data_IF_989812397516
#
_entry.id   IF_989812397516
#
_cell.length_a   1.000
_cell.length_b   1.000
_cell.length_c   1.000
_cell.angle_alpha   90.00
_cell.angle_beta   90.00
_cell.angle_gamma   90.00
#
_symmetry.space_group_name_H-M   'P 1'
#
loop_
_entity.id
_entity.type
_entity.pdbx_description
1 polymer ?
#
# COMPACT_ATOMS: atom_id res chain seq x y z
N UNK A 1 23.17 -16.10 14.36
CA UNK A 1 22.96 -15.52 13.54
C UNK A 1 22.53 -17.11 12.02
N UNK A 2 21.03 -17.50 12.42
CA UNK A 2 20.71 -18.67 11.76
C UNK A 2 19.58 -19.11 11.89
N UNK A 3 18.25 -17.90 12.09
CA UNK A 3 17.32 -17.94 12.78
C UNK A 3 15.87 -16.78 12.02
N UNK A 4 16.36 -16.08 10.74
CA UNK A 4 15.44 -15.73 10.43
C UNK A 4 15.01 -16.41 8.95
N UNK A 5 15.60 -16.99 8.31
CA UNK A 5 15.11 -18.07 7.13
C UNK A 5 13.75 -19.09 6.90
N UNK A 6 13.62 -19.23 9.01
CA UNK A 6 12.85 -20.38 8.53
C UNK A 6 10.69 -19.95 8.43
N UNK A 7 10.98 -18.49 8.76
CA UNK A 7 9.65 -18.17 8.95
C UNK A 7 8.61 -17.81 8.00
N UNK A 8 9.48 -16.92 7.34
CA UNK A 8 8.89 -16.24 5.98
C UNK A 8 8.47 -17.28 4.96
N UNK A 9 8.50 -18.63 4.95
CA UNK A 9 8.36 -19.76 4.23
C UNK A 9 6.65 -19.93 4.70
N UNK A 10 6.82 -20.33 6.16
CA UNK A 10 5.22 -20.44 6.14
C UNK A 10 3.98 -19.68 6.20
N UNK A 11 4.17 -18.54 6.44
CA UNK A 11 3.47 -17.33 6.13
C UNK A 11 3.16 -17.55 4.41
N UNK A 12 3.77 -17.72 3.72
CA UNK A 12 3.85 -17.52 2.13
C UNK A 12 3.13 -18.49 1.53
N UNK A 13 2.91 -19.34 2.18
CA UNK A 13 2.36 -20.54 1.93
C UNK A 13 0.39 -20.96 2.37
N UNK A 14 0.08 -19.80 3.63
CA UNK A 14 -1.17 -19.51 3.59
C UNK A 14 -1.81 -18.32 3.13
N UNK A 15 -0.89 -17.37 2.68
CA UNK A 15 -1.69 -16.27 1.72
C UNK A 15 -1.92 -16.40 0.46
N UNK A 16 -0.85 -18.00 -0.02
CA UNK A 16 -1.06 -18.55 -1.53
C UNK A 16 -2.99 -18.71 -1.71
N UNK A 17 -3.40 -19.02 -0.15
CA UNK A 17 -4.33 -20.46 -0.76
C UNK A 17 -5.68 -19.37 -0.52
N UNK A 18 -5.59 -18.24 0.16
CA UNK A 18 -6.76 -17.08 -0.06
C UNK A 18 -6.78 -16.40 -1.21
N UNK A 19 -5.80 -16.15 -2.03
CA UNK A 19 -5.58 -15.14 -3.25
C UNK A 19 -6.57 -15.81 -4.60
N UNK A 20 -7.56 -16.31 -4.26
CA UNK A 20 -8.20 -17.47 -5.45
C UNK A 20 -9.87 -16.91 -4.83
N UNK A 21 -9.71 -15.06 -5.47
CA UNK A 21 -10.74 -14.61 -6.06
C UNK A 21 -10.97 -13.60 -6.68
N UNK A 22 -11.91 -13.33 -7.78
CA UNK A 22 -11.49 -13.26 -9.11
C UNK A 22 -11.94 -11.87 -9.61
N UNK A 23 -11.52 -11.09 -10.46
CA UNK A 23 -11.79 -10.68 -11.51
C UNK A 23 -11.18 -8.84 -10.92
N UNK A 24 -10.83 -8.67 -9.69
CA UNK A 24 -10.24 -7.64 -9.53
C UNK A 24 -9.13 -6.96 -9.64
N UNK A 25 -8.89 -5.72 -10.38
CA UNK A 25 -7.33 -5.36 -10.21
C UNK A 25 -6.70 -4.79 -9.44
N UNK A 26 -5.67 -5.07 -8.82
CA UNK A 26 -4.76 -5.28 -7.56
C UNK A 26 -4.61 -3.87 -7.46
N UNK A 27 -3.83 -3.30 -6.60
CA UNK A 27 -3.45 -1.48 -6.26
C UNK A 27 -2.35 -1.18 -7.37
N UNK A 28 -1.60 -2.13 -7.90
CA UNK A 28 -1.11 -1.59 -9.12
C UNK A 28 -1.46 -1.55 -10.42
N UNK A 29 -3.24 -1.66 -10.45
CA UNK A 29 -3.14 -2.00 -12.11
C UNK A 29 -2.62 -2.97 -12.50
N UNK A 30 -3.10 -2.98 -13.88
CA UNK A 30 -2.70 -4.25 -14.80
C UNK A 30 -1.48 -3.96 -15.52
N UNK A 31 -0.79 -2.71 -15.40
CA UNK A 31 0.60 -1.99 -16.37
C UNK A 31 1.74 -2.10 -15.35
N UNK A 32 1.25 -3.24 -14.28
CA UNK A 32 2.32 -4.01 -13.38
C UNK A 32 2.56 -2.87 -12.08
N UNK A 33 3.72 -3.05 -11.21
CA UNK A 33 4.20 -2.38 -10.21
C UNK A 33 5.59 -1.97 -10.16
N UNK A 34 5.03 -0.64 -10.77
CA UNK A 34 6.15 0.32 -10.24
C UNK A 34 7.19 0.39 -9.03
N UNK A 35 8.67 0.61 -9.20
CA UNK A 35 9.61 1.24 -7.62
C UNK A 35 8.41 2.28 -7.12
N UNK A 36 9.09 1.99 -5.12
CA UNK A 36 8.30 3.37 -4.38
C UNK A 36 8.50 4.59 -4.98
N UNK A 37 9.96 4.96 -5.03
CA UNK A 37 10.18 5.86 -5.32
C UNK A 37 9.71 6.66 -7.03
N UNK A 38 9.35 5.97 -7.92
CA UNK A 38 8.70 5.69 -9.02
C UNK A 38 7.50 6.33 -9.24
N UNK A 39 6.72 5.73 -8.17
CA UNK A 39 5.19 6.15 -7.48
C UNK A 39 5.18 7.43 -7.35
N UNK A 40 6.28 7.55 -5.85
CA UNK A 40 6.39 9.22 -5.62
C UNK A 40 6.49 10.27 -6.47
N UNK A 41 7.55 10.01 -7.35
CA UNK A 41 8.04 11.16 -8.26
C UNK A 41 6.74 11.43 -9.12
N UNK A 42 5.99 10.01 -9.94
CA UNK A 42 4.42 10.57 -10.31
C UNK A 42 3.53 11.19 -9.31
N UNK A 43 3.26 10.66 -8.74
CA UNK A 43 2.31 11.35 -7.41
C UNK A 43 2.76 12.90 -7.15
N UNK A 44 3.80 13.61 -6.89
CA UNK A 44 4.29 15.05 -6.58
C UNK A 44 4.32 15.27 -7.81
N UNK A 45 4.54 15.16 -8.87
CA UNK A 45 4.66 15.45 -10.41
C UNK A 45 3.18 16.05 -10.63
N UNK A 46 1.86 14.53 -10.32
CA UNK A 46 0.93 15.18 -10.59
C UNK A 46 -0.17 16.21 -9.55
N UNK A 47 0.44 16.04 -8.59
CA UNK A 47 -0.08 17.19 -7.65
C UNK A 47 0.40 18.69 -7.68
N UNK A 48 1.43 18.46 -8.82
CA UNK A 48 2.27 20.21 -8.79
C UNK A 48 1.23 20.63 -10.06
N UNK A 49 0.55 19.83 -10.87
CA UNK A 49 0.13 19.83 -12.28
C UNK A 49 -1.54 19.56 -11.71
N UNK A 50 -2.47 19.65 -10.72
CA UNK A 50 -3.49 19.68 -10.12
C UNK A 50 -4.05 18.69 -10.71
N UNK A 51 -3.54 17.35 -10.98
CA UNK A 51 -4.42 16.19 -11.22
C UNK A 51 -4.37 15.55 -9.65
N UNK A 52 -4.79 15.57 -8.88
CA UNK A 52 -4.86 15.01 -7.69
C UNK A 52 -5.15 13.77 -7.53
N UNK A 53 -5.60 13.07 -8.27
CA UNK A 53 -6.32 11.31 -8.75
C UNK A 53 -5.29 10.66 -8.93
N UNK A 54 -4.57 10.98 -9.82
CA UNK A 54 -3.66 10.27 -9.71
C UNK A 54 -2.20 10.28 -9.05
N UNK A 55 -2.35 11.27 -8.10
CA UNK A 55 -1.36 12.20 -7.08
C UNK A 55 -2.11 11.14 -5.93
N UNK A 56 -2.76 10.84 -5.68
CA UNK A 56 -3.58 10.02 -4.81
C UNK A 56 -3.27 8.43 -4.59
N UNK A 57 -3.44 8.15 -5.92
CA UNK A 57 -3.49 6.97 -6.43
C UNK A 57 -2.37 6.18 -6.97
N UNK A 58 -1.29 7.09 -7.54
CA UNK A 58 0.12 6.72 -6.98
C UNK A 58 0.50 7.20 -6.02
N UNK A 59 0.67 8.13 -4.90
CA UNK A 59 0.63 8.29 -3.89
C UNK A 59 0.52 6.59 -2.64
N UNK A 60 -1.15 6.41 -3.16
CA UNK A 60 -0.82 4.71 -1.99
C UNK A 60 0.14 3.95 -2.54
N UNK A 61 -0.23 3.76 -4.16
CA UNK A 61 0.93 2.82 -4.72
C UNK A 61 2.35 2.93 -3.82
N UNK A 62 2.85 3.78 -3.62
CA UNK A 62 4.45 3.84 -3.34
C UNK A 62 4.08 3.06 -2.03
N UNK A 63 3.11 3.54 -1.20
CA UNK A 63 3.04 2.89 0.15
C UNK A 63 3.07 1.39 0.15
N UNK A 64 2.44 0.90 -0.75
CA UNK A 64 2.29 -0.36 -1.62
C UNK A 64 3.55 -1.38 -1.85
N UNK A 65 4.05 -0.48 -2.47
CA UNK A 65 5.56 -0.58 -3.22
C UNK A 65 6.84 -0.72 -2.16
N UNK A 66 6.75 0.66 -1.43
CA UNK A 66 7.23 0.90 -0.10
C UNK A 66 7.63 -0.73 0.73
N UNK A 67 6.37 -1.42 0.96
CA UNK A 67 5.93 -2.31 1.98
C UNK A 67 6.77 -3.26 1.57
N UNK A 68 6.51 -3.49 0.27
CA UNK A 68 6.80 -5.09 -0.57
C UNK A 68 8.63 -4.83 -0.70
N UNK A 69 9.28 -3.98 -1.13
CA UNK A 69 10.47 -3.31 -1.16
C UNK A 69 11.29 -3.82 -0.02
N UNK A 70 10.06 -3.37 1.59
CA UNK A 70 10.96 -3.28 2.75
C UNK A 70 10.70 -4.57 3.27
N UNK A 71 10.24 -5.85 2.17
CA UNK A 71 9.67 -7.27 2.77
C UNK A 71 8.45 -7.52 4.18
N UNK A 72 8.05 -6.27 3.98
CA UNK A 72 6.80 -5.68 5.67
C UNK A 72 5.25 -6.73 4.71
N UNK A 73 5.16 -6.92 3.44
CA UNK A 73 4.14 -7.27 3.01
C UNK A 73 4.54 -7.55 1.65
N UNK A 74 4.05 -8.99 1.08
CA UNK A 74 4.47 -9.05 -0.39
C UNK A 74 3.22 -8.75 -1.06
N UNK A 75 3.13 -7.56 -1.88
CA UNK A 75 1.95 -6.85 -2.80
C UNK A 75 1.94 -7.89 -4.20
N UNK A 76 1.10 -9.04 -3.90
CA UNK A 76 1.16 -9.79 -4.81
C UNK A 76 0.23 -9.18 -5.74
N UNK A 77 0.19 -9.97 -7.09
CA UNK A 77 -0.98 -9.21 -8.66
C UNK A 77 -2.49 -9.27 -7.88
N UNK A 78 -3.27 -8.57 -7.83
CA UNK A 78 -4.44 -9.14 -7.32
C UNK A 78 -4.73 -8.38 -5.84
N UNK A 79 -4.07 -8.13 -4.86
CA UNK A 79 -4.11 -8.12 -3.61
C UNK A 79 -4.29 -6.05 -3.51
N UNK A 80 -5.52 -6.11 -3.02
CA UNK A 80 -6.37 -5.31 -3.15
C UNK A 80 -5.89 -3.59 -1.81
N UNK A 81 -6.26 -2.37 -2.02
CA UNK A 81 -6.08 -1.39 -1.10
C UNK A 81 -6.55 -1.36 -0.18
N UNK A 82 -7.34 -2.14 0.43
CA UNK A 82 -7.83 -2.41 1.68
C UNK A 82 -7.24 -3.94 2.16
N UNK A 83 -6.83 -4.52 1.50
CA UNK A 83 -5.81 -5.62 2.00
C UNK A 83 -4.27 -5.29 2.35
N UNK A 84 -3.29 -4.37 1.38
CA UNK A 84 -2.73 -3.35 1.93
C UNK A 84 -2.62 -2.49 3.35
N UNK A 85 -3.92 -2.12 2.95
CA UNK A 85 -4.24 -1.20 4.73
C UNK A 85 -4.34 -1.93 6.03
N UNK A 86 -5.09 -3.08 5.88
CA UNK A 86 -5.48 -4.06 6.69
C UNK A 86 -4.08 -4.73 7.07
N UNK A 87 -3.29 -5.06 6.59
CA UNK A 87 -1.77 -6.00 6.75
C UNK A 87 -0.88 -4.93 7.33
N UNK A 88 -0.52 -3.57 6.62
CA UNK A 88 0.07 -2.64 6.88
C UNK A 88 -0.01 -1.98 8.38
N UNK A 89 -1.90 -2.09 8.81
CA UNK A 89 -2.40 -1.29 10.54
C UNK A 89 -1.89 -2.38 11.25
N UNK A 90 -1.25 -3.95 10.69
CA UNK A 90 -1.12 -4.88 11.71
C UNK A 90 0.29 -4.16 12.28
N UNK A 91 1.45 -4.11 11.47
CA UNK A 91 2.91 -3.69 11.36
C UNK A 91 2.78 -1.93 11.71
N UNK A 92 1.96 -1.32 11.37
CA UNK A 92 2.01 0.07 11.87
C UNK A 92 0.48 0.91 12.70
N UNK A 93 0.37 -0.02 13.58
CA UNK A 93 -0.38 0.73 14.57
C UNK A 93 -1.19 1.70 14.53
N UNK A 94 -0.55 2.49 14.99
CA UNK A 94 -0.40 3.77 14.84
C UNK A 94 -0.95 4.87 13.53
N UNK A 95 -0.64 4.08 13.17
CA UNK A 95 -1.35 4.87 11.27
C UNK A 95 -2.31 4.00 10.42
N UNK A 96 -2.85 3.22 11.74
CA UNK A 96 -3.69 2.26 10.66
C UNK A 96 -5.31 2.85 10.52
N UNK A 97 -5.48 4.09 11.37
CA UNK A 97 -6.94 5.25 10.82
C UNK A 97 -6.27 5.80 9.39
N UNK A 98 -5.05 6.09 9.56
CA UNK A 98 -4.55 6.82 7.95
C UNK A 98 -4.52 5.90 6.80
N UNK A 99 -4.36 4.39 7.14
CA UNK A 99 -3.65 3.79 6.27
C UNK A 99 -5.22 3.58 5.53
N UNK A 100 -6.51 2.90 6.69
CA UNK A 100 -7.94 2.51 6.31
C UNK A 100 -8.65 3.70 5.51
N UNK A 101 -8.37 4.86 5.78
CA UNK A 101 -9.25 6.11 5.10
C UNK A 101 -8.44 6.39 3.55
N UNK A 102 -7.05 6.10 3.74
CA UNK A 102 -6.81 6.33 2.15
C UNK A 102 -6.62 5.20 1.39
N UNK A 103 -7.05 3.98 1.54
CA UNK A 103 -7.62 2.87 0.93
C UNK A 103 -8.47 3.09 0.74
N UNK A 104 -10.10 3.15 1.33
CA UNK A 104 -10.88 3.94 0.77
C UNK A 104 -11.34 4.80 -0.01
N UNK A 105 -10.44 5.98 0.15
CA UNK A 105 -10.15 6.94 -1.34
C UNK A 105 -9.65 6.60 -2.08
N UNK A 106 -8.46 5.88 -2.43
CA UNK A 106 -8.32 5.00 -3.69
C UNK A 106 -9.01 4.12 -4.60
N UNK A 107 -9.83 3.54 -3.70
CA UNK A 107 -10.97 3.02 -4.39
C UNK A 107 -11.63 3.32 -4.86
N UNK A 108 -12.46 4.77 -3.94
CA UNK A 108 -13.47 5.55 -4.02
C UNK A 108 -12.84 6.25 -6.08
N UNK A 109 -11.82 6.53 -6.19
CA UNK A 109 -11.12 7.42 -6.94
C UNK A 109 -10.76 6.21 -8.14
N UNK A 110 -10.45 5.28 -8.03
CA UNK A 110 -10.37 3.90 -8.97
C UNK A 110 -11.47 3.11 -9.72
N UNK A 111 -12.54 2.93 -8.95
CA UNK A 111 -13.46 2.03 -9.35
C UNK A 111 -15.39 3.13 -8.98
N UNK A 112 -14.80 4.36 -8.26
CA UNK A 112 -16.22 5.00 -8.52
C UNK A 112 -15.83 6.03 -9.19
N UNK A 113 -17.00 7.22 -8.85
CA UNK A 113 -16.74 8.17 -9.86
C UNK A 113 -16.52 9.63 -9.05
N UNK A 114 -15.57 9.48 -8.27
CA UNK A 114 -15.31 10.37 -7.21
C UNK A 114 -13.48 11.16 -7.53
N UNK A 115 -13.94 12.35 -7.19
CA UNK A 115 -12.81 12.51 -7.49
C UNK A 115 -11.85 13.11 -6.19
N UNK A 116 -10.27 13.16 -5.91
CA UNK A 116 -9.57 13.55 -5.24
C UNK A 116 -9.53 15.03 -4.87
N UNK A 117 -9.40 15.20 -3.74
CA UNK A 117 -9.00 16.50 -3.54
C UNK A 117 -7.35 17.03 -3.48
N UNK A 118 -7.13 18.11 -3.18
CA UNK A 118 -5.40 18.40 -3.00
C UNK A 118 -5.29 17.53 -1.70
N UNK A 119 -6.01 17.93 -0.69
CA UNK A 119 -5.17 17.46 0.60
C UNK A 119 -5.68 16.16 0.57
N UNK A 120 -6.28 15.66 0.13
CA UNK A 120 -6.64 13.22 -0.05
C UNK A 120 -5.03 13.35 -0.47
N UNK A 121 -4.58 13.59 -1.46
CA UNK A 121 -3.71 13.50 -2.18
C UNK A 121 -2.37 14.01 -1.79
N UNK A 122 -2.17 15.14 -0.61
CA UNK A 122 -0.89 15.54 -0.09
C UNK A 122 -1.02 14.25 1.34
N UNK A 123 -2.07 13.76 1.83
CA UNK A 123 -1.94 13.09 2.74
C UNK A 123 -1.65 11.32 2.46
N UNK A 124 -1.83 10.97 1.42
CA UNK A 124 -1.32 9.77 0.68
C UNK A 124 0.39 10.05 0.52
N UNK A 125 0.89 11.13 0.29
CA UNK A 125 2.09 11.41 0.10
C UNK A 125 2.43 11.27 1.76
N UNK A 126 2.04 12.30 2.56
CA UNK A 126 2.65 11.93 3.85
C UNK A 126 2.16 10.84 4.71
N UNK A 127 1.60 10.02 4.24
CA UNK A 127 1.31 8.95 4.65
C UNK A 127 2.41 8.40 4.23
N UNK A 128 2.76 7.68 2.80
CA UNK A 128 4.58 7.46 2.81
C UNK A 128 5.84 7.59 3.38
N UNK A 129 5.50 8.72 3.69
CA UNK A 129 6.69 9.71 4.69
C UNK A 129 6.76 9.10 5.76
N UNK A 130 5.05 9.07 6.43
CA UNK A 130 5.33 8.55 7.89
C UNK A 130 5.92 6.86 7.93
N UNK A 131 4.93 6.59 7.24
CA UNK A 131 5.59 5.09 7.35
C UNK A 131 6.58 4.86 7.26
N UNK A 132 7.22 5.46 6.34
CA UNK A 132 9.21 5.17 5.76
C UNK A 132 9.84 5.99 7.18
N UNK A 133 9.58 6.82 7.83
CA UNK A 133 10.26 7.25 9.38
C UNK A 133 9.91 6.40 10.40
N UNK A 134 8.60 5.79 10.37
CA UNK A 134 8.31 4.91 11.74
C UNK A 134 8.75 3.65 11.65
N UNK A 135 9.84 3.21 12.57
CA UNK A 135 10.14 1.99 12.95
C UNK A 135 8.43 0.90 12.88
N UNK A 136 8.94 -0.45 12.68
CA UNK A 136 7.82 -1.43 12.28
C UNK A 136 7.85 -2.00 13.09
N UNK A 137 6.36 -2.28 14.03
CA UNK A 137 6.36 -3.73 15.03
C UNK A 137 6.18 -4.76 14.69
N UNK A 138 7.29 -5.60 14.65
CA UNK A 138 7.32 -6.48 14.15
C UNK A 138 6.81 -7.53 15.04
N UNK A 139 7.12 -7.52 16.37
CA UNK A 139 6.77 -8.21 17.95
C UNK A 139 5.04 -8.71 17.51
N UNK A 140 3.87 -8.18 16.85
CA UNK A 140 2.50 -8.22 16.78
C UNK A 140 2.53 -9.48 15.80
N UNK A 141 3.52 -9.82 15.12
CA UNK A 141 3.40 -10.62 13.80
C UNK A 141 3.75 -11.96 14.48
N UNK A 142 3.87 -12.47 15.83
CA UNK A 142 4.70 -13.84 16.09
C UNK A 142 3.57 -14.42 16.82
N UNK A 143 2.93 -14.32 17.23
CA UNK A 143 1.57 -14.71 18.08
C UNK A 143 0.59 -15.09 17.34
#
# INVERSE_FOLDING_TARGET
MLAVLAFAARDRWRSRRLATGGGEVGVFGDGGRLPAAAYRDRARAALRTGDHDTALLDGYRAVAASADERTLLDAAPGRTAHEVAVALAAIFPSSAVALSGTADRFDAVRYGDHRATAEQARDALALDEQLLATRPDLDVVGR
#
